data_IF_645915631415
#
_entry.id   IF_645915631415
#
_cell.length_a   1.000
_cell.length_b   1.000
_cell.length_c   1.000
_cell.angle_alpha   90.00
_cell.angle_beta   90.00
_cell.angle_gamma   90.00
#
_symmetry.space_group_name_H-M   'P 1'
#
loop_
_entity.id
_entity.type
_entity.pdbx_description
1 polymer ?
#
# COMPACT_ATOMS: atom_id res chain seq x y z
N UNK A 1 -0.15 -19.93 17.20
CA UNK A 1 -0.57 -21.34 17.00
C UNK A 1 -2.02 -21.73 17.23
N UNK A 2 -2.68 -21.48 18.09
CA UNK A 2 -3.77 -22.06 18.23
C UNK A 2 -4.72 -22.00 17.20
N UNK A 3 -4.99 -21.51 16.33
CA UNK A 3 -5.97 -21.01 14.90
C UNK A 3 -5.43 -22.48 14.37
N UNK A 4 -4.24 -22.56 13.99
CA UNK A 4 -4.19 -23.94 12.84
C UNK A 4 -4.28 -25.22 13.39
N UNK A 5 -4.02 -25.36 14.58
CA UNK A 5 -4.48 -26.79 15.52
C UNK A 5 -5.98 -26.76 15.59
N UNK A 6 -6.37 -26.16 14.85
CA UNK A 6 -8.21 -26.40 14.84
C UNK A 6 -8.60 -26.63 12.96
N UNK A 7 -7.98 -26.20 12.40
CA UNK A 7 -8.11 -25.97 11.10
C UNK A 7 -7.62 -27.08 10.04
N UNK A 8 -8.27 -27.83 9.06
CA UNK A 8 -7.93 -28.77 8.00
C UNK A 8 -7.58 -27.82 6.48
N UNK A 9 -8.14 -26.78 6.84
CA UNK A 9 -8.08 -26.35 5.22
C UNK A 9 -6.66 -25.51 5.46
N UNK A 10 -6.36 -25.16 4.19
CA UNK A 10 -5.33 -23.88 3.84
C UNK A 10 -5.40 -22.45 4.43
N UNK A 11 -4.59 -22.47 5.20
CA UNK A 11 -4.60 -21.32 5.55
C UNK A 11 -3.46 -19.89 5.41
N UNK A 12 -4.20 -18.89 5.17
CA UNK A 12 -3.50 -17.71 4.30
C UNK A 12 -3.77 -16.76 5.10
N UNK A 13 -2.32 -15.67 5.43
CA UNK A 13 -1.77 -14.30 5.49
C UNK A 13 -1.51 -13.69 5.31
N UNK A 14 -2.49 -12.41 5.02
CA UNK A 14 -2.32 -11.52 4.14
C UNK A 14 -1.81 -10.18 4.44
N UNK A 15 -0.92 -10.27 5.46
CA UNK A 15 -0.01 -9.25 6.16
C UNK A 15 1.05 -9.18 6.91
N UNK A 16 1.55 -8.35 7.56
CA UNK A 16 2.30 -8.06 9.02
C UNK A 16 3.90 -9.35 8.57
N UNK A 17 4.25 -9.61 7.71
CA UNK A 17 5.28 -9.79 7.15
C UNK A 17 6.15 -9.08 6.16
N UNK A 18 7.65 -8.78 6.60
CA UNK A 18 8.10 -7.70 5.97
C UNK A 18 9.87 -8.04 5.93
N UNK A 19 9.81 -9.35 6.60
CA UNK A 19 11.49 -10.11 6.62
C UNK A 19 11.09 -11.44 6.32
N UNK A 20 12.46 -11.49 4.74
CA UNK A 20 12.39 -13.01 4.55
C UNK A 20 12.16 -13.88 5.61
N UNK A 21 13.63 -14.29 6.47
CA UNK A 21 13.54 -14.81 7.99
C UNK A 21 12.19 -15.06 8.47
N UNK A 22 11.85 -14.44 8.71
CA UNK A 22 10.11 -14.08 9.64
C UNK A 22 9.27 -15.69 8.34
N UNK A 23 8.98 -14.84 7.69
CA UNK A 23 8.72 -15.59 6.29
C UNK A 23 8.67 -17.12 6.08
N UNK A 24 10.15 -17.57 6.24
CA UNK A 24 10.26 -18.56 5.70
C UNK A 24 10.19 -19.75 6.90
N UNK A 25 10.38 -19.49 8.32
CA UNK A 25 9.91 -19.62 9.28
C UNK A 25 8.66 -19.39 9.81
N UNK A 26 7.71 -19.02 8.84
CA UNK A 26 6.70 -19.51 9.76
C UNK A 26 5.78 -20.49 7.98
N UNK A 27 6.19 -20.41 7.24
CA UNK A 27 6.31 -21.62 5.94
C UNK A 27 6.70 -22.81 6.80
N UNK A 28 7.73 -22.77 7.04
CA UNK A 28 8.90 -23.81 7.43
C UNK A 28 7.94 -24.53 8.36
N UNK A 29 7.47 -23.83 9.91
CA UNK A 29 7.09 -24.35 10.93
C UNK A 29 5.34 -24.97 10.41
N UNK A 30 4.85 -24.77 9.38
CA UNK A 30 3.34 -25.00 8.83
C UNK A 30 2.37 -23.71 9.75
N UNK A 31 2.98 -22.53 10.27
CA UNK A 31 2.20 -21.98 11.27
C UNK A 31 1.06 -21.14 9.98
N UNK A 32 1.90 -20.85 8.46
CA UNK A 32 0.68 -20.47 7.73
C UNK A 32 1.27 -21.26 6.38
N UNK A 33 0.02 -21.65 5.63
CA UNK A 33 0.39 -22.14 4.13
C UNK A 33 0.61 -21.29 3.13
N UNK A 34 0.08 -19.79 3.13
CA UNK A 34 0.40 -19.20 2.25
C UNK A 34 0.51 -17.69 2.58
N UNK A 35 1.79 -16.90 1.81
CA UNK A 35 1.92 -15.40 2.80
C UNK A 35 1.31 -14.05 1.33
N UNK A 36 0.03 -13.42 1.45
CA UNK A 36 -0.36 -12.57 1.00
C UNK A 36 0.99 -11.16 1.28
N UNK A 37 0.90 -10.68 0.35
CA UNK A 37 1.93 -9.26 0.24
C UNK A 37 1.47 -8.26 -0.21
N UNK A 38 0.62 -7.44 -0.31
CA UNK A 38 0.01 -6.15 -0.80
C UNK A 38 0.90 -4.40 -0.98
N UNK A 39 1.43 -4.01 0.11
CA UNK A 39 1.73 -2.65 -0.42
C UNK A 39 3.17 -2.33 -0.53
N UNK A 40 4.58 -3.79 -0.37
CA UNK A 40 5.06 -3.50 -0.88
C UNK A 40 5.67 -3.42 -2.79
N UNK A 41 4.36 -4.26 -3.08
CA UNK A 41 4.41 -4.24 -4.22
C UNK A 41 3.79 -3.40 -4.81
N UNK A 42 3.35 -2.31 -4.34
CA UNK A 42 3.25 -0.87 -4.79
C UNK A 42 4.56 0.01 -5.83
N UNK A 43 5.80 0.09 -4.71
CA UNK A 43 6.56 0.52 -5.37
C UNK A 43 7.72 -0.38 -5.45
N UNK A 44 7.79 -1.92 -5.35
CA UNK A 44 8.42 -2.80 -6.22
C UNK A 44 8.24 -3.85 -6.75
N UNK A 45 7.69 -3.59 -8.02
CA UNK A 45 6.74 -4.92 -8.90
C UNK A 45 7.06 -6.40 -8.82
N UNK A 46 8.90 -6.56 -8.42
CA UNK A 46 9.74 -7.50 -9.03
C UNK A 46 9.57 -7.73 -7.56
N UNK A 47 8.99 -7.37 -6.28
CA UNK A 47 8.97 -7.92 -4.99
C UNK A 47 9.34 -9.10 -4.70
N UNK A 48 8.57 -10.42 -4.88
CA UNK A 48 8.47 -11.79 -5.10
C UNK A 48 9.94 -12.21 -5.55
N UNK A 49 10.22 -12.15 -7.08
CA UNK A 49 11.93 -12.08 -7.80
C UNK A 49 12.94 -12.15 -6.92
N UNK A 50 12.79 -10.98 -6.13
CA UNK A 50 13.80 -10.46 -5.59
C UNK A 50 14.48 -11.43 -3.64
N UNK A 51 12.57 -11.49 -3.29
CA UNK A 51 13.09 -12.39 -2.34
C UNK A 51 13.21 -13.68 -2.25
N UNK A 52 12.84 -14.31 -3.41
CA UNK A 52 13.21 -15.38 -3.87
C UNK A 52 14.77 -15.30 -4.11
N UNK A 53 15.08 -14.49 -4.60
CA UNK A 53 16.55 -14.07 -5.21
C UNK A 53 17.65 -13.91 -4.00
N UNK A 54 17.23 -13.89 -2.73
CA UNK A 54 17.87 -13.19 -1.49
C UNK A 54 17.09 -12.26 -0.72
N UNK A 55 16.85 -11.16 -0.68
CA UNK A 55 15.76 -10.09 -0.35
C UNK A 55 15.50 -9.89 1.16
N UNK A 56 16.58 -9.97 2.24
CA UNK A 56 16.36 -10.17 3.23
C UNK A 56 15.43 -9.34 3.90
N UNK A 57 14.64 -7.93 3.23
CA UNK A 57 13.50 -7.22 3.86
C UNK A 57 12.97 -6.71 2.57
N UNK A 58 11.43 -6.76 2.64
CA UNK A 58 10.32 -5.59 1.85
C UNK A 58 10.45 -4.13 1.97
N UNK A 59 10.42 -3.34 1.29
CA UNK A 59 10.20 -2.33 1.64
C UNK A 59 9.09 -1.26 2.36
N UNK A 60 9.30 -0.58 3.31
CA UNK A 60 8.06 0.05 3.68
C UNK A 60 8.11 1.55 3.62
N UNK A 61 7.32 1.63 2.49
CA UNK A 61 7.18 3.32 1.96
C UNK A 61 7.11 4.12 3.16
N UNK A 62 6.11 3.58 4.22
CA UNK A 62 5.31 3.91 4.76
C UNK A 62 6.24 4.81 6.14
N UNK A 63 6.68 4.21 6.56
CA UNK A 63 8.06 5.00 7.70
C UNK A 63 8.26 6.20 6.88
N UNK A 64 8.98 6.35 5.94
CA UNK A 64 9.21 7.67 4.94
C UNK A 64 8.07 8.87 4.71
N UNK A 65 7.14 8.27 4.75
CA UNK A 65 5.88 8.92 4.20
C UNK A 65 5.49 9.95 5.10
N UNK A 66 5.63 11.48 5.12
CA UNK A 66 5.68 12.26 5.71
C UNK A 66 4.49 13.64 4.88
N UNK A 67 3.42 13.17 5.27
CA UNK A 67 2.28 14.28 4.80
C UNK A 67 2.03 15.46 4.68
N UNK A 68 3.01 15.78 6.15
CA UNK A 68 3.51 17.56 6.94
C UNK A 68 4.18 17.46 6.98
N UNK A 69 5.31 18.56 6.45
CA UNK A 69 6.54 19.00 7.11
C UNK A 69 6.64 19.20 8.53
N UNK A 70 8.04 19.11 8.93
CA UNK A 70 8.30 18.99 10.92
C UNK A 70 7.77 19.77 11.16
N UNK A 71 8.11 21.28 10.89
CA UNK A 71 7.69 22.06 11.56
C UNK A 71 5.78 22.35 11.66
N UNK A 72 4.90 21.76 10.54
CA UNK A 72 3.76 21.81 11.00
C UNK A 72 3.16 20.21 11.21
N UNK A 73 4.11 19.76 12.11
CA UNK A 73 3.72 18.22 12.58
C UNK A 73 2.86 18.20 13.91
N UNK A 74 2.77 19.47 14.52
CA UNK A 74 1.72 19.61 16.02
C UNK A 74 0.52 19.87 15.05
N UNK A 75 0.18 19.87 14.05
CA UNK A 75 -1.14 20.40 13.65
C UNK A 75 -1.82 18.65 13.92
N UNK A 76 -1.07 17.70 13.60
CA UNK A 76 -1.95 16.20 13.65
C UNK A 76 -2.39 16.11 15.31
N UNK A 77 -2.39 16.94 16.04
CA UNK A 77 -2.88 16.89 17.16
C UNK A 77 -4.20 18.02 17.00
N UNK A 78 -4.77 17.67 16.02
CA UNK A 78 -6.37 18.32 15.46
C UNK A 78 -6.95 16.76 14.58
N UNK A 79 -8.19 16.30 15.43
CA UNK A 79 -8.24 15.05 14.83
C UNK A 79 -8.71 14.89 13.49
N UNK A 80 -9.04 16.40 13.05
CA UNK A 80 -9.16 16.48 11.37
C UNK A 80 -8.31 16.40 10.28
N UNK A 81 -6.76 16.93 11.01
CA UNK A 81 -5.36 16.98 10.30
C UNK A 81 -5.03 15.73 10.62
N UNK A 82 -5.14 14.71 11.36
CA UNK A 82 -4.66 13.16 11.68
C UNK A 82 -5.71 12.14 10.73
N UNK A 83 -6.96 12.83 10.52
CA UNK A 83 -7.19 11.76 9.54
C UNK A 83 -6.95 12.62 7.74
N UNK A 84 -6.29 13.84 7.87
CA UNK A 84 -6.50 14.00 6.48
C UNK A 84 -4.77 13.60 5.73
N UNK A 85 -3.84 13.69 7.00
CA UNK A 85 -2.63 12.44 6.85
C UNK A 85 -2.83 11.35 6.22
N UNK A 86 -3.56 10.90 7.46
CA UNK A 86 -3.75 9.22 7.09
C UNK A 86 -4.24 9.00 5.52
N UNK A 87 -5.97 9.60 5.20
CA UNK A 87 -5.63 9.61 3.63
C UNK A 87 -4.62 9.94 2.53
N UNK A 88 -3.74 11.01 3.35
CA UNK A 88 -2.33 11.37 2.32
C UNK A 88 -1.71 9.98 2.07
N UNK A 89 -1.41 9.05 3.27
CA UNK A 89 -0.63 8.11 3.08
C UNK A 89 -1.25 7.24 1.93
N UNK A 90 -3.05 6.67 2.38
CA UNK A 90 -3.35 6.09 1.28
C UNK A 90 -3.47 6.28 -0.20
N UNK A 91 -3.65 7.78 -0.33
CA UNK A 91 -3.82 8.29 -1.64
C UNK A 91 -2.63 8.11 -2.38
N UNK A 92 -1.11 8.07 -1.87
CA UNK A 92 -0.04 7.85 -1.74
C UNK A 92 0.39 6.77 -2.66
N UNK A 93 -0.28 5.86 -2.54
CA UNK A 93 -0.51 4.24 -2.43
C UNK A 93 -1.11 4.15 -3.82
N UNK A 94 -2.30 4.60 -3.85
CA UNK A 94 -3.39 4.78 -4.91
C UNK A 94 -2.30 5.47 -6.43
N UNK A 95 -2.03 6.24 -5.92
CA UNK A 95 -1.30 6.88 -7.16
C UNK A 95 -0.17 6.32 -7.65
N UNK A 96 0.67 5.31 -7.05
CA UNK A 96 1.69 4.36 -7.13
C UNK A 96 0.93 3.04 -7.87
N UNK A 97 0.12 2.75 -7.78
CA UNK A 97 -0.76 1.90 -8.77
C UNK A 97 -1.11 2.14 -9.52
N UNK A 98 -1.71 3.52 -9.54
CA UNK A 98 -1.98 4.28 -10.76
C UNK A 98 -0.55 4.66 -12.39
N UNK A 99 0.16 5.11 -11.69
CA UNK A 99 1.70 4.86 -12.09
C UNK A 99 2.15 3.74 -12.49
N UNK A 100 1.73 2.44 -11.88
CA UNK A 100 2.03 1.65 -12.19
C UNK A 100 1.11 0.92 -13.33
N UNK A 101 -0.18 0.90 -13.74
CA UNK A 101 -1.24 0.57 -14.62
C UNK A 101 -0.89 1.20 -15.93
N UNK A 102 -0.16 2.77 -15.68
CA UNK A 102 -0.41 3.39 -16.74
C UNK A 102 1.23 4.00 -17.81
N UNK A 103 2.15 3.87 -16.72
CA UNK A 103 3.31 3.91 -17.21
C UNK A 103 4.21 3.15 -16.89
N UNK A 104 3.68 1.96 -16.20
CA UNK A 104 4.83 0.34 -15.92
C UNK A 104 5.27 0.59 -14.99
N UNK A 105 5.79 2.00 -14.25
CA UNK A 105 7.02 2.01 -12.78
C UNK A 105 6.16 2.67 -12.25
N UNK A 106 6.12 2.25 -10.85
CA UNK A 106 5.88 3.75 -9.64
C UNK A 106 6.68 4.88 -9.62
N UNK A 107 6.13 5.61 -8.83
CA UNK A 107 6.97 7.09 -8.37
C UNK A 107 7.11 7.16 -6.64
N UNK A 108 7.83 6.24 -6.53
CA UNK A 108 8.13 6.89 -4.76
C UNK A 108 8.77 7.68 -4.45
N UNK A 109 9.07 8.62 -5.05
CA UNK A 109 9.49 9.93 -4.78
C UNK A 109 8.28 11.27 -4.82
N UNK A 110 7.13 10.75 -5.11
CA UNK A 110 6.31 11.67 -4.90
C UNK A 110 5.59 11.71 -3.50
N UNK A 111 5.22 13.29 -3.14
CA UNK A 111 4.56 14.27 -1.78
C UNK A 111 3.51 13.10 -2.08
N UNK A 112 3.97 12.67 -0.55
CA UNK A 112 1.65 12.37 -0.47
C UNK A 112 0.75 13.57 -0.33
N UNK A 113 0.88 14.66 -0.46
CA UNK A 113 -0.30 15.95 -0.87
C UNK A 113 -0.08 15.75 -2.05
N UNK A 114 0.56 15.59 -3.10
CA UNK A 114 1.02 15.90 -4.32
C UNK A 114 0.05 14.49 -4.93
N UNK A 115 0.65 13.68 -4.52
CA UNK A 115 -0.50 12.33 -4.85
C UNK A 115 -2.02 12.35 -4.25
N UNK A 116 -2.40 12.97 -3.30
CA UNK A 116 -3.98 13.36 -2.86
C UNK A 116 -4.43 14.21 -4.27
N UNK A 117 -3.68 15.25 -4.28
CA UNK A 117 -3.93 16.33 -5.31
C UNK A 117 -4.21 15.92 -6.59
N UNK A 118 -3.59 14.81 -6.80
CA UNK A 118 -3.74 14.04 -8.58
C UNK A 118 -4.89 12.92 -8.66
N UNK A 119 -5.05 11.87 -7.34
CA UNK A 119 -6.39 11.37 -6.81
C UNK A 119 -7.40 12.16 -7.02
N UNK A 120 -6.97 13.65 -6.15
CA UNK A 120 -8.90 13.72 -6.44
C UNK A 120 -8.76 14.41 -7.69
N UNK A 121 -8.26 15.06 -8.09
CA UNK A 121 -8.25 15.57 -9.54
C UNK A 121 -8.84 14.56 -10.49
N UNK A 122 -7.84 13.48 -10.45
CA UNK A 122 -9.14 12.44 -11.69
C UNK A 122 -10.03 12.00 -10.86
N UNK A 123 -10.40 12.14 -10.10
CA UNK A 123 -11.82 11.35 -9.28
C UNK A 123 -12.86 12.22 -9.62
N UNK A 124 -12.35 13.50 -10.04
CA UNK A 124 -13.34 14.83 -10.38
C UNK A 124 -13.56 14.90 -11.68
N UNK A 125 -12.44 14.56 -12.34
CA UNK A 125 -12.73 14.02 -14.13
C UNK A 125 -13.79 12.79 -14.35
N UNK A 126 -13.21 11.77 -13.82
CA UNK A 126 -14.07 10.72 -14.08
C UNK A 126 -16.03 10.99 -13.45
N UNK A 127 -16.01 11.53 -11.98
CA UNK A 127 -17.25 11.91 -11.75
C UNK A 127 -18.13 13.15 -13.11
N UNK A 128 -17.39 13.87 -13.93
CA UNK A 128 -17.92 14.84 -14.76
C UNK A 128 -18.01 13.96 -16.01
N UNK A 129 -17.34 12.75 -16.33
CA UNK A 129 -17.61 12.31 -17.75
C UNK A 129 -18.37 11.28 -16.99
N UNK A 130 -19.21 11.24 -16.19
CA UNK A 130 -19.94 9.92 -15.75
C UNK A 130 -21.56 10.57 -15.98
N UNK A 131 -21.35 12.01 -15.21
CA UNK A 131 -22.45 12.63 -15.60
C UNK A 131 -22.56 13.27 -16.57
N UNK A 132 -21.84 13.44 -17.89
CA UNK A 132 -22.27 14.04 -18.44
C UNK A 132 -22.71 12.31 -19.38
N UNK A 133 -22.25 11.02 -19.38
CA UNK A 133 -22.70 9.84 -20.18
C UNK A 133 -24.11 9.70 -19.77
N UNK A 134 -24.68 10.26 -18.35
CA UNK A 134 -25.93 9.79 -17.74
C UNK A 134 -26.80 10.77 -18.19
N UNK A 135 -26.11 11.66 -19.20
CA UNK A 135 -27.19 12.85 -19.48
C UNK A 135 -27.58 13.11 -21.15
N UNK A 136 -26.89 12.33 -21.27
CA UNK A 136 -26.64 12.20 -23.01
C UNK A 136 -27.27 11.01 -23.55
N UNK A 137 -27.82 9.89 -22.85
CA UNK A 137 -28.54 8.54 -23.07
C UNK A 137 -30.02 8.16 -22.34
#
# INVERSE_FOLDING_TARGET
QAMREKLTIPLMVTGGFRHRAAMREALATGAVDLIGIARPFCVMPDAAARLLAGLDALPCPEEHLRPLPRPLAFLTRLPAVRALTGFATIYWFYEQLWQLGHKGRPEPGLSPLVASLRVERRHKAIMKARAGARASG
#
